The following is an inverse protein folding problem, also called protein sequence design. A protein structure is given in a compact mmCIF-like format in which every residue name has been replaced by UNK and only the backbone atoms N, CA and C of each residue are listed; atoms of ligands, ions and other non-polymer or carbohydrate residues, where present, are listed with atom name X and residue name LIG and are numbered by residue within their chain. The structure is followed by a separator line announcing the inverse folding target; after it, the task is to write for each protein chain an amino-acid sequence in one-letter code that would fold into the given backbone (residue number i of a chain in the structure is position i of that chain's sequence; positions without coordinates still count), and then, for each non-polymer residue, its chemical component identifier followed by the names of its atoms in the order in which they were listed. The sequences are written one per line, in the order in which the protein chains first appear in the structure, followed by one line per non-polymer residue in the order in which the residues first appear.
data_IF_667757887226
#
_entry.id   IF_667757887226
#
_cell.length_a   1.000
_cell.length_b   1.000
_cell.length_c   1.000
_cell.angle_alpha   90.00
_cell.angle_beta   90.00
_cell.angle_gamma   90.00
#
_symmetry.space_group_name_H-M   'P 1'
#
loop_
_entity.id
_entity.type
_entity.pdbx_description
1 polymer ?
#
# COMPACT_ATOMS: atom_id res chain seq x y z
N UNK A 1 -10.69 25.89 9.37
CA UNK A 1 -11.36 25.02 8.27
C UNK A 1 -11.55 23.87 8.86
N UNK A 2 -12.84 23.10 8.65
CA UNK A 2 -13.50 22.43 8.83
C UNK A 2 -12.95 20.96 7.70
N UNK A 3 -12.24 20.16 8.93
CA UNK A 3 -11.88 18.52 8.57
C UNK A 3 -12.34 17.66 7.63
N UNK A 4 -12.81 18.50 6.54
CA UNK A 4 -13.45 17.71 5.34
C UNK A 4 -12.32 16.72 4.44
N UNK A 5 -11.11 17.01 4.26
CA UNK A 5 -10.68 16.22 3.37
C UNK A 5 -9.14 15.92 3.76
N UNK A 6 -9.45 15.67 5.44
CA UNK A 6 -8.31 15.23 6.26
C UNK A 6 -6.95 13.78 5.46
N UNK A 7 -8.38 13.12 4.73
CA UNK A 7 -7.67 12.05 4.07
C UNK A 7 -7.25 11.90 2.78
N UNK A 8 -7.88 12.84 1.68
CA UNK A 8 -6.93 13.41 0.60
C UNK A 8 -5.78 14.00 0.58
N UNK A 9 -5.69 14.89 2.18
CA UNK A 9 -3.95 15.42 1.98
C UNK A 9 -3.39 14.97 2.35
N UNK A 10 -3.58 13.39 3.82
CA UNK A 10 -2.90 12.31 3.88
C UNK A 10 -2.36 11.73 2.90
N UNK A 11 -3.26 11.02 2.12
CA UNK A 11 -3.07 10.62 0.75
C UNK A 11 -2.05 11.19 -0.07
N UNK A 12 -2.83 12.65 -0.54
CA UNK A 12 -1.90 13.58 -1.40
C UNK A 12 -0.15 13.70 -0.58
N UNK A 13 -0.10 13.92 0.44
CA UNK A 13 1.44 13.91 1.12
C UNK A 13 2.10 12.33 0.99
N UNK A 14 1.57 11.05 1.25
CA UNK A 14 2.32 9.89 0.89
C UNK A 14 2.12 9.41 -0.47
N UNK A 15 1.71 10.04 -1.70
CA UNK A 15 1.48 10.41 -3.05
C UNK A 15 2.61 11.10 -3.34
N UNK A 16 3.44 12.28 -2.67
CA UNK A 16 4.14 13.51 -3.35
C UNK A 16 5.40 12.67 -3.49
N UNK A 17 6.12 12.10 -2.33
CA UNK A 17 7.11 11.44 -2.92
C UNK A 17 7.01 10.52 -4.41
N UNK A 18 5.90 10.04 -4.34
CA UNK A 18 5.93 8.62 -5.65
C UNK A 18 5.85 9.73 -7.04
N UNK A 19 4.83 10.75 -6.95
CA UNK A 19 4.83 11.94 -7.74
C UNK A 19 6.39 12.78 -8.45
N UNK A 20 6.71 13.01 -7.30
CA UNK A 20 8.41 13.70 -7.48
C UNK A 20 9.01 12.72 -8.29
N UNK A 21 8.91 11.55 -7.59
CA UNK A 21 10.15 10.55 -8.40
C UNK A 21 9.92 10.16 -10.04
N UNK A 22 8.71 11.29 -10.72
CA UNK A 22 8.40 10.72 -11.56
C UNK A 22 9.47 12.36 -12.55
N UNK A 23 9.64 13.09 -12.32
CA UNK A 23 10.15 14.57 -12.73
C UNK A 23 11.19 14.99 -12.38
N UNK A 24 12.61 14.18 -11.59
CA UNK A 24 13.68 14.44 -11.42
C UNK A 24 15.12 13.54 -11.46
N UNK A 25 16.16 14.00 -11.42
CA UNK A 25 17.62 13.13 -12.00
C UNK A 25 18.30 13.13 -10.33
N UNK A 26 18.00 13.41 -9.39
CA UNK A 26 18.30 13.61 -8.11
C UNK A 26 18.05 12.10 -7.35
N UNK A 27 17.76 11.20 -8.17
CA UNK A 27 17.05 10.08 -7.55
C UNK A 27 17.92 8.63 -6.94
N UNK A 28 18.75 9.07 -6.40
CA UNK A 28 20.37 8.43 -5.68
C UNK A 28 19.20 7.99 -4.59
N UNK A 29 19.01 8.81 -3.39
CA UNK A 29 18.34 8.88 -2.31
C UNK A 29 16.77 7.43 -2.42
N UNK A 30 16.12 8.58 -3.72
CA UNK A 30 14.82 7.78 -4.16
C UNK A 30 15.03 6.64 -4.62
N UNK A 31 15.65 6.08 -5.17
CA UNK A 31 16.33 4.46 -5.26
C UNK A 31 15.78 3.49 -4.24
N UNK A 32 16.02 4.12 -2.56
CA UNK A 32 16.65 3.49 -1.77
C UNK A 32 14.63 3.48 -1.19
N UNK A 33 14.50 4.29 -1.43
CA UNK A 33 12.88 4.79 -0.64
C UNK A 33 11.49 3.10 -1.45
N UNK A 34 12.04 2.50 -2.30
CA UNK A 34 10.83 0.91 -2.92
C UNK A 34 11.64 0.21 -2.11
N UNK A 35 13.14 0.40 -2.23
CA UNK A 35 13.94 -1.40 -1.55
C UNK A 35 13.42 -1.08 0.10
N UNK A 36 13.39 -0.11 0.88
CA UNK A 36 13.17 -0.02 2.44
C UNK A 36 11.52 0.00 2.34
N UNK A 37 10.49 0.18 0.94
CA UNK A 37 9.11 -0.04 1.94
C UNK A 37 8.77 -1.89 1.39
N UNK A 38 9.71 -2.60 0.66
CA UNK A 38 10.15 -4.06 1.00
C UNK A 38 10.16 -4.65 1.65
N UNK A 39 11.54 -4.40 2.03
CA UNK A 39 12.13 -4.99 3.29
C UNK A 39 11.68 -5.44 4.20
N UNK A 40 10.65 -5.31 5.06
CA UNK A 40 9.70 -5.45 6.01
C UNK A 40 8.61 -6.59 5.84
N UNK A 41 8.13 -6.58 4.98
CA UNK A 41 7.27 -7.81 4.43
C UNK A 41 7.95 -8.89 3.41
N UNK A 42 8.39 -8.03 2.31
CA UNK A 42 8.41 -8.86 0.99
C UNK A 42 9.77 -10.06 0.83
N UNK A 43 10.88 -9.47 1.97
CA UNK A 43 12.04 -9.97 2.03
C UNK A 43 11.58 -11.63 3.20
N UNK A 44 11.24 -10.93 4.20
CA UNK A 44 10.88 -12.21 4.69
C UNK A 44 9.81 -13.58 4.37
N UNK A 45 8.33 -13.00 3.61
CA UNK A 45 7.87 -13.97 2.94
C UNK A 45 8.74 -14.50 1.69
N UNK A 46 9.65 -13.70 1.01
CA UNK A 46 10.27 -14.55 -0.05
C UNK A 46 11.30 -15.44 0.43
N UNK A 47 11.65 -14.97 1.96
CA UNK A 47 12.54 -16.49 2.40
C UNK A 47 12.17 -17.20 3.01
N UNK A 48 10.63 -17.48 3.55
CA UNK A 48 9.70 -18.42 3.13
C UNK A 48 9.34 -19.02 2.21
N UNK A 49 9.29 -18.15 0.80
CA UNK A 49 8.10 -18.88 -0.06
C UNK A 49 9.25 -19.67 -0.71
N UNK A 50 10.87 -19.28 -1.00
CA UNK A 50 12.07 -19.86 -1.53
C UNK A 50 12.56 -21.42 -1.09
N UNK A 51 11.98 -21.62 0.71
CA UNK A 51 12.28 -22.48 1.65
C UNK A 51 11.76 -23.65 0.93
N UNK A 52 10.24 -23.37 0.13
CA UNK A 52 9.06 -24.12 0.15
C UNK A 52 9.10 -24.62 -1.13
N UNK A 53 9.58 -23.90 -2.19
CA UNK A 53 9.39 -24.00 -3.79
C UNK A 53 10.29 -23.48 -4.31
N UNK A 54 11.05 -24.11 -5.33
CA UNK A 54 12.05 -23.96 -6.08
C UNK A 54 11.65 -23.48 -7.46
N UNK A 55 10.28 -22.64 -8.07
CA UNK A 55 9.89 -21.86 -8.68
C UNK A 55 9.55 -20.67 -8.40
N UNK A 56 10.31 -19.82 -9.00
CA UNK A 56 9.86 -18.74 -8.21
C UNK A 56 9.02 -17.66 -8.91
N UNK A 57 7.85 -18.40 -9.72
CA UNK A 57 6.56 -18.46 -10.58
C UNK A 57 5.58 -18.85 -8.87
N UNK A 58 5.95 -19.85 -8.87
CA UNK A 58 5.11 -20.43 -6.91
C UNK A 58 5.05 -19.53 -6.15
N UNK A 59 6.51 -19.13 -5.41
CA UNK A 59 7.18 -18.28 -4.87
C UNK A 59 6.32 -16.95 -4.79
N UNK A 60 6.26 -16.00 -6.27
CA UNK A 60 5.68 -15.07 -6.37
C UNK A 60 4.20 -14.92 -6.11
N UNK A 61 3.11 -16.21 -6.32
CA UNK A 61 1.76 -16.58 -6.53
C UNK A 61 2.01 -16.66 -5.16
N UNK A 62 2.84 -16.86 -3.95
CA UNK A 62 2.40 -17.24 -2.64
C UNK A 62 2.57 -16.09 -1.72
N UNK A 63 3.65 -15.04 -2.22
CA UNK A 63 3.76 -13.67 -1.66
C UNK A 63 2.76 -12.96 -1.93
N UNK A 64 2.22 -12.97 -3.28
CA UNK A 64 0.95 -12.07 -3.41
C UNK A 64 -0.19 -12.19 -3.01
N UNK A 65 -1.05 -13.74 -2.59
CA UNK A 65 -1.33 -14.42 -1.52
C UNK A 65 -1.41 -13.71 -0.50
N UNK A 66 -0.48 -13.94 0.00
CA UNK A 66 -0.20 -13.56 1.65
C UNK A 66 -0.65 -12.05 2.05
N UNK A 67 0.36 -11.55 0.77
CA UNK A 67 -0.22 -9.69 1.04
C UNK A 67 -1.56 -9.45 0.27
N UNK A 68 -2.25 -10.23 -0.06
CA UNK A 68 -3.48 -10.05 -0.40
C UNK A 68 -4.38 -10.39 0.80
N UNK A 69 -4.41 -11.01 1.41
CA UNK A 69 -5.26 -11.56 2.80
C UNK A 69 -4.65 -10.63 3.16
N UNK A 70 -3.34 -9.82 3.70
CA UNK A 70 -2.93 -8.91 4.42
C UNK A 70 -3.18 -7.36 4.26
N UNK A 71 -3.61 -7.04 2.88
CA UNK A 71 -4.28 -6.12 2.85
C UNK A 71 -5.62 -5.99 2.74
N UNK A 72 -6.28 -7.06 3.01
CA UNK A 72 -7.78 -7.25 3.20
C UNK A 72 -8.02 -7.28 4.59
N UNK A 73 -7.65 -8.22 5.33
CA UNK A 73 -7.44 -7.86 6.91
C UNK A 73 -7.27 -6.73 7.35
N UNK A 74 -6.45 -6.30 7.02
CA UNK A 74 -5.84 -4.78 7.91
C UNK A 74 -6.75 -3.82 7.19
N UNK A 75 -7.10 -3.24 5.90
CA UNK A 75 -8.32 -2.91 5.90
C UNK A 75 -9.76 -3.06 5.91
N UNK A 76 -10.39 -4.33 6.35
CA UNK A 76 -11.41 -4.70 7.18
C UNK A 76 -11.31 -3.84 8.29
N UNK A 77 -10.45 -4.47 9.02
CA UNK A 77 -10.30 -4.01 10.01
C UNK A 77 -10.15 -2.26 10.74
N UNK A 78 -9.60 -1.78 9.81
CA UNK A 78 -9.19 -0.23 9.81
C UNK A 78 -11.01 0.32 9.30
N UNK A 79 -11.59 -0.27 8.16
CA UNK A 79 -12.91 0.14 7.86
C UNK A 79 -13.78 -0.16 8.75
N UNK A 80 -13.60 -1.14 10.01
CA UNK A 80 -14.85 -1.53 10.75
C UNK A 80 -14.95 -0.52 11.76
N UNK A 81 -13.33 0.00 12.22
CA UNK A 81 -13.10 0.47 13.76
C UNK A 81 -13.78 2.29 12.69
N UNK A 82 -13.26 3.01 11.71
CA UNK A 82 -13.52 4.11 10.85
C UNK A 82 -15.26 3.83 11.45
N UNK A 83 -16.13 2.94 10.70
CA UNK A 83 -17.66 2.97 10.64
C UNK A 83 -18.21 3.28 11.91
N UNK A 84 -17.17 2.36 13.35
CA UNK A 84 -17.70 2.20 14.27
C UNK A 84 -17.42 3.99 15.17
N UNK A 85 -16.33 4.62 14.83
CA UNK A 85 -16.33 5.86 15.32
C UNK A 85 -16.70 6.84 14.74
N UNK A 86 -17.59 6.44 13.49
CA UNK A 86 -18.53 7.48 13.21
C UNK A 86 -19.43 7.19 13.72
N UNK A 87 -20.34 6.22 14.06
CA UNK A 87 -21.42 5.54 14.63
C UNK A 87 -21.40 6.18 16.12
N UNK A 88 -20.49 6.35 16.80
CA UNK A 88 -20.10 7.13 17.91
C UNK A 88 -19.98 8.42 18.50
N UNK A 89 -20.06 9.37 17.24
CA UNK A 89 -19.80 10.85 16.94
C UNK A 89 -18.33 11.11 17.01
N UNK A 90 -17.23 10.16 17.61
CA UNK A 90 -15.65 10.22 17.68
C UNK A 90 -15.34 11.12 16.66
N UNK A 91 -13.94 11.86 16.94
CA UNK A 91 -13.28 12.00 16.17
C UNK A 91 -12.30 11.51 15.96
N UNK A 92 -12.06 11.44 14.40
CA UNK A 92 -10.99 10.50 13.73
C UNK A 92 -9.39 10.39 14.38
N UNK A 93 -9.42 9.25 15.23
CA UNK A 93 -8.03 9.23 15.86
C UNK A 93 -6.95 9.13 14.57
N UNK A 94 -6.22 10.16 15.06
CA UNK A 94 -5.30 10.46 14.20
C UNK A 94 -4.04 9.21 14.01
N UNK A 95 -3.71 9.02 14.96
CA UNK A 95 -2.74 7.85 15.28
C UNK A 95 -3.11 6.66 14.43
N UNK A 96 -4.21 6.25 14.66
CA UNK A 96 -4.98 4.59 13.90
C UNK A 96 -5.47 5.13 12.56
N UNK A 97 -5.20 6.33 11.85
CA UNK A 97 -5.16 6.89 10.40
C UNK A 97 -3.61 6.89 9.91
N UNK A 98 -2.87 7.23 10.79
CA UNK A 98 -1.45 7.18 10.31
C UNK A 98 -0.74 5.78 10.57
N UNK A 99 -1.35 5.16 11.43
CA UNK A 99 -0.35 3.51 11.87
C UNK A 99 -1.24 3.29 10.33
N UNK A 100 -2.57 2.92 9.51
CA UNK A 100 -3.22 2.43 8.86
C UNK A 100 -2.32 2.74 7.34
N UNK A 101 -2.22 4.00 7.12
CA UNK A 101 -1.50 4.49 5.82
C UNK A 101 -0.28 3.74 6.00
N UNK A 102 0.71 4.25 6.98
CA UNK A 102 2.10 3.25 7.14
C UNK A 102 1.82 1.81 6.75
N UNK A 103 1.37 0.89 7.72
CA UNK A 103 1.13 -0.50 7.65
C UNK A 103 0.75 -0.43 5.84
N UNK A 104 -0.19 0.14 5.09
CA UNK A 104 -0.74 0.36 3.82
C UNK A 104 0.75 0.18 2.67
N UNK A 105 1.87 1.29 2.99
CA UNK A 105 3.10 1.70 2.68
C UNK A 105 3.45 0.19 2.48
N UNK A 106 3.57 -0.16 3.45
CA UNK A 106 4.87 -1.76 3.46
C UNK A 106 3.99 -2.80 2.62
N UNK A 107 2.68 -2.94 2.77
CA UNK A 107 1.78 -3.74 1.64
C UNK A 107 1.66 -4.23 0.72
N UNK A 108 1.11 -2.82 -0.17
CA UNK A 108 0.81 -1.98 -1.38
C UNK A 108 1.88 -2.08 -2.29
N UNK A 109 2.99 -2.03 -1.69
CA UNK A 109 4.18 -1.55 -2.51
C UNK A 109 4.54 -3.13 -2.96
N UNK A 110 5.11 -3.81 -1.90
CA UNK A 110 5.15 -5.22 -2.60
C UNK A 110 3.98 -6.00 -3.17
N UNK A 111 2.67 -5.89 -2.91
CA UNK A 111 1.60 -6.28 -3.55
C UNK A 111 1.50 -5.96 -5.27
N UNK A 112 1.84 -4.66 -5.39
CA UNK A 112 1.80 -4.01 -6.61
C UNK A 112 3.03 -4.83 -7.54
N UNK A 113 4.43 -4.97 -7.05
CA UNK A 113 5.24 -5.62 -7.48
C UNK A 113 4.96 -6.66 -7.86
N UNK A 114 4.71 -7.66 -6.87
CA UNK A 114 4.67 -9.41 -7.37
C UNK A 114 3.32 -9.83 -8.19
N UNK A 115 2.49 -8.76 -8.58
CA UNK A 115 1.98 -8.78 -9.74
C UNK A 115 2.54 -8.74 -10.90
N UNK A 116 3.36 -7.74 -10.75
CA UNK A 116 4.61 -7.55 -11.94
C UNK A 116 5.34 -8.47 -12.18
N UNK A 117 5.75 -9.09 -10.85
CA UNK A 117 6.95 -10.08 -11.09
C UNK A 117 6.38 -11.54 -11.30
N UNK A 118 4.73 -11.80 -11.07
CA UNK A 118 4.42 -13.19 -11.74
C UNK A 118 3.93 -13.07 -12.81
N UNK A 119 3.88 -11.83 -13.51
CA UNK A 119 3.43 -11.96 -15.17
C UNK A 119 4.96 -11.99 -16.24
N UNK A 120 5.92 -11.09 -15.16
CA UNK A 120 7.19 -11.59 -15.98
C UNK A 120 8.44 -12.63 -15.53
N UNK A 121 7.37 -13.53 -14.59
CA UNK A 121 8.51 -14.82 -14.41
C UNK A 121 9.08 -15.47 -14.86
N UNK A 122 9.09 -15.00 -16.30
CA UNK A 122 10.18 -15.85 -17.33
C UNK A 122 11.21 -15.18 -17.66
N UNK A 123 11.59 -14.36 -17.25
CA UNK A 123 13.31 -13.66 -17.43
C UNK A 123 13.65 -13.34 -15.94
N UNK A 124 13.40 -13.80 -14.73
CA UNK A 124 13.78 -13.11 -13.34
C UNK A 124 15.22 -13.87 -13.05
N UNK A 125 15.73 -12.49 -12.73
CA UNK A 125 17.15 -11.90 -12.31
C UNK A 125 17.28 -11.01 -11.52
N UNK A 126 18.29 -10.96 -10.52
CA UNK A 126 18.16 -10.19 -9.41
C UNK A 126 17.59 -8.66 -9.75
N UNK A 127 18.73 -7.99 -11.06
CA UNK A 127 18.58 -6.66 -11.52
C UNK A 127 16.90 -6.22 -11.86
N UNK A 128 16.21 -7.39 -12.15
CA UNK A 128 14.45 -7.02 -12.72
C UNK A 128 14.40 -7.30 -11.41
N UNK A 129 14.51 -7.62 -10.11
CA UNK A 129 13.48 -7.54 -8.70
C UNK A 129 13.74 -5.69 -8.54
N UNK A 130 15.05 -5.26 -8.95
CA UNK A 130 15.01 -3.79 -8.15
C UNK A 130 14.63 -2.52 -9.54
N UNK A 131 15.00 -3.12 -10.78
CA UNK A 131 14.02 -2.48 -11.56
C UNK A 131 12.26 -2.62 -11.75
N UNK A 132 12.39 -3.58 -11.56
CA UNK A 132 10.45 -3.82 -11.51
C UNK A 132 9.99 -3.38 -10.35
N UNK A 133 10.79 -3.19 -8.96
CA UNK A 133 10.41 -2.61 -7.97
C UNK A 133 10.22 -0.87 -8.10
N UNK A 134 11.00 -0.32 -9.64
CA UNK A 134 11.11 1.45 -9.25
C UNK A 134 9.86 1.59 -10.41
N UNK A 135 10.16 0.31 -11.17
CA UNK A 135 8.87 0.72 -12.33
C UNK A 135 6.84 0.62 -11.47
N UNK A 136 7.54 0.20 -10.80
CA UNK A 136 6.03 -0.38 -10.13
C UNK A 136 5.37 0.88 -9.11
N UNK A 137 6.52 1.55 -8.43
CA UNK A 137 6.78 2.19 -7.01
C UNK A 137 6.04 3.33 -7.38
N UNK A 138 6.00 4.24 -8.41
CA UNK A 138 5.12 5.60 -9.00
C UNK A 138 3.68 4.94 -9.06
N UNK A 139 2.86 3.68 -10.07
CA UNK A 139 2.12 3.10 -9.65
C UNK A 139 1.22 2.57 -8.79
N UNK A 140 1.71 2.07 -7.49
CA UNK A 140 1.21 1.80 -5.97
C UNK A 140 1.22 2.56 -5.25
N UNK A 141 2.24 3.59 -5.58
CA UNK A 141 2.06 5.26 -4.89
C UNK A 141 0.20 6.02 -5.14
N UNK A 142 -0.30 5.70 -6.74
CA UNK A 142 -1.42 6.09 -6.83
C UNK A 142 -2.30 5.62 -6.09
N UNK A 143 -2.40 4.10 -5.67
CA UNK A 143 -3.21 3.66 -4.78
C UNK A 143 -3.41 4.24 -3.77
N UNK A 144 -3.37 5.19 -2.96
CA UNK A 144 -2.99 5.78 -1.80
C UNK A 144 -4.13 7.10 -2.10
N UNK A 145 -4.08 7.70 -3.38
CA UNK A 145 -4.75 8.30 -3.23
C UNK A 145 -6.41 7.99 -3.10
N UNK A 146 -6.38 6.61 -3.95
CA UNK A 146 -7.91 6.30 -4.08
C UNK A 146 -8.04 5.84 -2.91
N UNK A 147 -7.60 4.94 -1.86
CA UNK A 147 -7.63 5.01 -0.80
C UNK A 147 -8.07 6.15 0.33
N UNK A 148 -7.61 7.15 0.02
CA UNK A 148 -7.70 8.60 0.65
C UNK A 148 -9.29 9.56 0.68
N UNK A 149 -9.73 8.98 -0.89
CA UNK A 149 -10.51 9.14 -1.13
C UNK A 149 -11.71 8.22 -0.92
N UNK A 150 -11.53 7.04 -0.61
CA UNK A 150 -12.69 5.87 -0.11
C UNK A 150 -12.82 6.16 1.36
N UNK A 151 -11.63 6.72 2.23
CA UNK A 151 -12.26 6.63 3.28
C UNK A 151 -12.68 8.22 3.98
N UNK A 152 -12.75 9.50 3.18
CA UNK A 152 -12.81 10.09 2.97
C UNK A 152 -14.41 10.13 2.49
N UNK A 153 -15.04 9.40 1.72
CA UNK A 153 -16.21 9.56 1.50
C UNK A 153 -17.23 8.19 2.65
N UNK A 154 -16.43 7.15 3.16
CA UNK A 154 -17.13 6.51 3.81
C UNK A 154 -17.10 7.08 5.45
N UNK A 155 -16.36 8.39 5.75
CA UNK A 155 -16.31 9.18 6.50
C UNK A 155 -17.67 9.82 6.41
N UNK A 156 -17.96 10.55 5.50
CA UNK A 156 -18.83 11.66 4.94
C UNK A 156 -20.32 10.87 4.09
N UNK A 157 -20.29 9.96 4.31
CA UNK A 157 -21.60 9.52 4.12
C UNK A 157 -22.54 9.91 4.71
N UNK A 158 -23.61 10.40 4.60
CA UNK A 158 -24.61 10.64 5.45
C UNK A 158 -25.44 9.50 6.26
N UNK A 159 -25.72 9.77 7.30
CA UNK A 159 -26.77 8.78 8.11
C UNK A 159 -28.12 8.56 7.52
N UNK A 160 -28.46 8.41 6.61
CA UNK A 160 -29.63 8.56 5.98
C UNK A 160 -30.80 8.15 6.29
N UNK A 161 -30.60 6.99 7.18
CA UNK A 161 -31.44 5.89 8.35
C UNK A 161 -31.74 6.03 9.39
N UNK A 162 -31.99 7.54 9.87
CA UNK A 162 -32.86 7.34 11.03
C UNK A 162 -33.39 8.93 10.97
N UNK A 163 -34.48 9.28 10.93
CA UNK A 163 -35.13 10.38 11.24
C UNK A 163 -36.51 10.03 10.61
#
# INVERSE_FOLDING_TARGET
MKSRYIGTIVGLGFSIPGLLTLVSVDMMVFMFIPMLCFLPIALPLELLGSGLFDDYAMTALLILFGLTIAFGLSSYYFFKHLIKDRQESRTLNMIRFWSYFGLQLIIIHPLIFYIWAFENSGSSGDGQFIFGAFETFPLSSGLFLILGIVVDYVKNKKTVANN
#
